data_IF_145537513895
#
_entry.id   IF_145537513895
#
_cell.length_a   1.000
_cell.length_b   1.000
_cell.length_c   1.000
_cell.angle_alpha   90.00
_cell.angle_beta   90.00
_cell.angle_gamma   90.00
#
_symmetry.space_group_name_H-M   'P 1'
#
loop_
_entity.id
_entity.type
_entity.pdbx_description
1 polymer ?
#
# COMPACT_ATOMS: atom_id res chain seq x y z
N UNK A 1 -5.15 10.34 -17.94
CA UNK A 1 -4.23 9.07 -18.83
C UNK A 1 -4.13 7.70 -17.63
N UNK A 2 -4.73 6.51 -17.93
CA UNK A 2 -3.99 5.57 -16.74
C UNK A 2 -2.87 4.72 -18.46
N UNK A 3 -1.69 5.00 -17.20
CA UNK A 3 -1.10 3.61 -18.27
C UNK A 3 -1.66 2.44 -18.70
N UNK A 4 -1.22 1.88 -19.99
CA UNK A 4 -1.55 0.72 -20.69
C UNK A 4 -1.00 -0.27 -19.80
N UNK A 5 -1.21 -1.62 -18.93
CA UNK A 5 -0.89 -2.67 -18.38
C UNK A 5 -1.14 -3.85 -19.32
N UNK A 6 0.43 -3.93 -19.85
CA UNK A 6 -0.08 -5.42 -20.63
C UNK A 6 0.26 -6.59 -20.25
N UNK A 7 0.23 -6.69 -18.59
CA UNK A 7 0.90 -7.82 -17.76
C UNK A 7 -0.23 -9.01 -17.73
N UNK A 8 -0.05 -9.94 -17.52
CA UNK A 8 -0.57 -11.29 -17.06
C UNK A 8 -1.31 -11.01 -15.32
N UNK A 9 -1.69 -10.14 -15.23
CA UNK A 9 -2.27 -10.09 -13.21
C UNK A 9 -3.46 -10.46 -13.36
N UNK A 10 -4.06 -10.05 -14.26
CA UNK A 10 -5.51 -10.53 -14.08
C UNK A 10 -5.75 -12.03 -14.03
N UNK A 11 -5.24 -12.97 -15.27
CA UNK A 11 -5.22 -14.49 -15.10
C UNK A 11 -4.29 -15.11 -13.92
N UNK A 12 -3.54 -14.37 -13.07
CA UNK A 12 -3.24 -14.82 -12.08
C UNK A 12 -3.95 -14.94 -11.16
N UNK A 13 -4.66 -13.42 -10.85
CA UNK A 13 -5.67 -13.73 -10.10
C UNK A 13 -6.83 -14.45 -10.21
N UNK A 14 -6.97 -14.64 -11.75
CA UNK A 14 -8.53 -15.35 -11.41
C UNK A 14 -8.05 -16.89 -11.23
N UNK A 15 -6.91 -17.27 -11.68
CA UNK A 15 -6.52 -19.34 -11.61
C UNK A 15 -6.41 -19.31 -9.76
N UNK A 16 -6.03 -18.72 -9.07
CA UNK A 16 -5.88 -18.19 -7.86
C UNK A 16 -7.26 -18.08 -6.71
N UNK A 17 -8.51 -17.93 -7.77
CA UNK A 17 -9.71 -17.41 -7.22
C UNK A 17 -9.49 -16.13 -6.60
N UNK A 18 -8.58 -15.48 -6.12
CA UNK A 18 -8.39 -14.45 -5.21
C UNK A 18 -8.86 -13.33 -6.14
N UNK A 19 -9.78 -12.97 -7.01
CA UNK A 19 -10.58 -11.46 -7.51
C UNK A 19 -11.76 -11.87 -7.13
N UNK A 20 -12.24 -13.14 -6.90
CA UNK A 20 -13.50 -13.30 -6.72
C UNK A 20 -13.76 -12.72 -5.31
N UNK A 21 -12.40 -13.60 -4.30
CA UNK A 21 -12.54 -13.15 -2.46
C UNK A 21 -12.55 -11.64 -2.65
N UNK A 22 -11.49 -10.49 -3.08
CA UNK A 22 -11.85 -9.09 -3.06
C UNK A 22 -13.32 -8.88 -3.61
N UNK A 23 -13.70 -9.09 -4.82
CA UNK A 23 -14.79 -8.58 -5.03
C UNK A 23 -16.26 -8.44 -4.27
N UNK A 24 -16.40 -10.32 -3.66
CA UNK A 24 -16.86 -10.52 -2.96
C UNK A 24 -16.93 -9.57 -1.73
N UNK A 25 -15.31 -9.05 -1.26
CA UNK A 25 -15.60 -8.36 0.13
C UNK A 25 -15.65 -6.96 0.19
N UNK A 26 -15.55 -6.84 -0.99
CA UNK A 26 -15.81 -4.81 -1.78
C UNK A 26 -17.44 -5.12 -1.30
N UNK A 27 -18.73 -5.92 -1.96
CA UNK A 27 -19.69 -6.43 -1.90
C UNK A 27 -20.27 -6.07 -0.50
N UNK A 28 -19.86 -7.04 0.18
CA UNK A 28 -20.02 -7.75 1.63
C UNK A 28 -19.62 -7.40 2.67
N UNK A 29 -19.13 -6.65 2.55
CA UNK A 29 -17.52 -6.05 3.43
C UNK A 29 -17.87 -7.30 4.98
N UNK A 30 -17.44 -8.84 4.28
CA UNK A 30 -17.68 -9.56 5.51
C UNK A 30 -15.88 -9.99 5.65
N UNK A 31 -15.48 -9.94 6.79
CA UNK A 31 -14.04 -9.86 6.98
C UNK A 31 -13.24 -11.59 7.33
N UNK A 32 -14.25 -12.51 7.23
CA UNK A 32 -13.67 -13.53 6.85
C UNK A 32 -12.92 -13.87 5.28
N UNK A 33 -13.42 -12.94 4.53
CA UNK A 33 -12.81 -13.09 3.13
C UNK A 33 -11.71 -12.11 3.36
N UNK A 34 -11.38 -11.25 4.05
CA UNK A 34 -10.01 -10.97 4.12
C UNK A 34 -8.86 -11.69 4.81
N UNK A 35 -9.67 -12.55 5.46
CA UNK A 35 -8.49 -13.95 6.14
C UNK A 35 -8.20 -15.06 4.99
N UNK A 36 -8.91 -14.98 4.01
CA UNK A 36 -8.87 -15.81 3.40
C UNK A 36 -7.57 -15.52 2.13
N UNK A 37 -8.06 -14.16 1.88
CA UNK A 37 -7.12 -13.11 0.89
C UNK A 37 -5.83 -13.16 1.66
N UNK A 38 -5.39 -13.06 2.91
CA UNK A 38 -4.33 -13.45 3.84
C UNK A 38 -3.48 -14.52 3.49
N UNK A 39 -4.35 -15.78 3.59
CA UNK A 39 -3.63 -17.35 3.78
C UNK A 39 -3.54 -17.43 2.24
N UNK A 40 -4.10 -17.15 1.05
CA UNK A 40 -4.05 -17.00 -0.57
C UNK A 40 -2.34 -16.66 -0.97
N UNK A 41 -2.21 -15.42 0.08
CA UNK A 41 -0.98 -14.26 -0.07
C UNK A 41 0.02 -15.67 0.13
N UNK A 42 -0.07 -16.67 0.91
CA UNK A 42 1.51 -17.26 1.99
C UNK A 42 1.49 -18.28 0.26
N UNK A 43 2.63 -18.94 0.67
CA UNK A 43 3.49 -20.03 -0.50
C UNK A 43 3.32 -21.08 0.53
N UNK A 44 2.28 -22.17 0.05
CA UNK A 44 1.64 -23.52 0.79
C UNK A 44 2.85 -24.15 1.00
N UNK A 45 3.84 -24.49 -0.38
CA UNK A 45 5.18 -25.27 -0.52
C UNK A 45 5.91 -24.31 -0.36
N UNK A 46 7.11 -25.40 0.76
CA UNK A 46 8.00 -24.75 1.73
C UNK A 46 9.11 -24.96 0.60
N UNK A 47 9.34 -25.80 -0.18
CA UNK A 47 10.56 -25.91 -1.34
C UNK A 47 10.59 -24.28 -1.97
N UNK A 48 9.45 -23.88 -2.50
CA UNK A 48 9.18 -23.06 -3.50
C UNK A 48 9.47 -21.84 -2.62
N UNK A 49 9.05 -21.90 -1.47
CA UNK A 49 9.46 -20.04 -0.49
C UNK A 49 11.02 -20.53 -0.23
N UNK A 50 11.60 -21.59 -0.23
CA UNK A 50 13.49 -21.82 0.11
C UNK A 50 14.01 -21.30 -1.47
N UNK A 51 13.44 -21.70 -2.73
CA UNK A 51 13.97 -21.38 -3.64
C UNK A 51 13.99 -20.14 -4.34
N UNK A 52 12.08 -18.66 -3.71
CA UNK A 52 12.13 -18.22 -4.01
C UNK A 52 12.65 -16.93 -3.14
N UNK A 53 13.23 -17.27 -1.87
CA UNK A 53 13.89 -16.67 -0.47
C UNK A 53 12.41 -16.04 -0.17
N UNK A 54 11.67 -16.11 -0.26
CA UNK A 54 10.12 -15.72 0.78
C UNK A 54 9.28 -16.37 0.98
N UNK A 55 8.47 -16.68 1.85
CA UNK A 55 6.93 -17.21 1.97
C UNK A 55 5.76 -16.90 1.41
N UNK A 56 6.30 -15.82 0.69
CA UNK A 56 4.84 -15.00 -0.07
C UNK A 56 4.66 -14.72 -0.94
N UNK A 57 3.67 -14.97 -2.16
CA UNK A 57 3.77 -14.89 -3.35
C UNK A 57 3.19 -13.72 -3.43
N UNK A 58 5.03 -13.02 -4.57
CA UNK A 58 5.20 -11.67 -5.01
C UNK A 58 4.28 -11.30 -6.03
N UNK A 59 4.26 -12.95 -6.76
CA UNK A 59 3.54 -12.24 -8.26
C UNK A 59 2.31 -11.88 -8.03
N UNK A 60 1.25 -12.54 -6.95
CA UNK A 60 0.01 -12.64 -6.48
C UNK A 60 0.03 -11.21 -5.53
N UNK A 61 1.07 -10.60 -4.45
CA UNK A 61 1.03 -9.56 -4.25
C UNK A 61 0.94 -8.24 -4.91
N UNK A 62 1.63 -8.44 -6.20
CA UNK A 62 2.11 -7.41 -6.86
C UNK A 62 0.25 -7.06 -7.98
N UNK A 63 -0.16 -8.59 -7.97
CA UNK A 63 -1.21 -8.19 -8.66
C UNK A 63 -2.63 -7.81 -7.92
N UNK A 64 -2.65 -8.24 -6.86
CA UNK A 64 -3.52 -8.25 -5.80
C UNK A 64 -3.73 -6.08 -5.84
N UNK A 65 -2.82 -5.75 -5.47
CA UNK A 65 -1.97 -4.40 -5.14
C UNK A 65 -2.42 -3.41 -6.56
N UNK A 66 -2.43 -4.50 -7.74
CA UNK A 66 -2.97 -2.94 -9.39
C UNK A 66 -4.25 -3.56 -9.14
N UNK A 67 -4.87 -4.63 -8.96
CA UNK A 67 -6.49 -4.71 -8.96
C UNK A 67 -7.02 -3.82 -7.62
N UNK A 68 -6.55 -4.12 -6.60
CA UNK A 68 -6.97 -3.03 -5.32
C UNK A 68 -6.94 -1.67 -5.55
N UNK A 69 -6.24 -1.44 -5.98
CA UNK A 69 -5.72 0.32 -5.90
C UNK A 69 -6.25 0.75 -6.91
N UNK A 70 -6.69 -0.11 -8.59
CA UNK A 70 -7.49 0.47 -9.30
C UNK A 70 -8.88 0.76 -9.19
N UNK A 71 -9.24 -0.26 -8.28
CA UNK A 71 -10.71 0.08 -7.60
C UNK A 71 -10.78 0.82 -6.80
N UNK A 72 -9.94 1.64 -6.06
CA UNK A 72 -9.99 2.42 -5.68
C UNK A 72 -10.47 3.94 -5.92
N UNK A 73 -11.38 3.96 -6.20
CA UNK A 73 -11.91 5.32 -6.80
C UNK A 73 -12.01 7.08 -5.62
N UNK A 74 -10.77 6.47 -4.59
CA UNK A 74 -10.93 7.59 -3.86
C UNK A 74 -10.96 8.82 -4.48
N UNK A 75 -10.11 9.58 -5.08
CA UNK A 75 -10.29 10.77 -5.74
C UNK A 75 -10.14 10.83 -7.38
N UNK A 76 -11.31 9.72 -8.07
CA UNK A 76 -11.56 10.10 -9.29
C UNK A 76 -13.17 10.78 -9.51
N UNK A 77 -13.41 11.19 -8.15
CA UNK A 77 -14.66 12.34 -7.98
C UNK A 77 -13.96 13.67 -8.02
N UNK A 78 -12.84 14.01 -8.25
CA UNK A 78 -12.42 15.59 -8.15
C UNK A 78 -12.75 16.40 -9.44
N UNK A 79 -13.63 15.78 -10.48
CA UNK A 79 -13.92 16.22 -11.65
C UNK A 79 -15.50 16.87 -11.19
N UNK A 80 -15.78 16.93 -10.08
CA UNK A 80 -16.82 17.87 -9.47
C UNK A 80 -16.02 19.25 -8.63
N UNK A 81 -16.25 20.60 -9.48
CA UNK A 81 -15.27 21.34 -9.37
C UNK A 81 -15.69 22.26 -7.70
N UNK A 82 -16.14 21.54 -7.10
CA UNK A 82 -16.56 21.74 -5.71
C UNK A 82 -15.53 21.31 -4.22
N UNK A 83 -14.21 20.29 -5.24
CA UNK A 83 -13.11 19.82 -4.21
C UNK A 83 -12.37 20.82 -3.59
N UNK A 84 -12.17 21.76 -4.56
CA UNK A 84 -11.39 23.09 -4.05
C UNK A 84 -11.67 23.32 -2.57
N UNK A 85 -12.79 22.97 -2.04
CA UNK A 85 -12.76 23.95 -0.53
C UNK A 85 -13.06 22.32 0.59
N UNK A 86 -12.56 21.37 0.60
CA UNK A 86 -12.68 19.94 1.71
C UNK A 86 -11.17 19.70 1.65
N UNK A 87 -10.26 20.85 2.05
CA UNK A 87 -8.71 20.38 1.98
C UNK A 87 -8.78 20.22 3.99
N UNK A 88 -9.41 19.83 4.56
CA UNK A 88 -9.15 19.12 5.96
C UNK A 88 -9.54 17.79 6.65
N UNK A 89 -10.64 17.51 5.86
CA UNK A 89 -10.73 15.77 6.28
C UNK A 89 -10.16 14.53 5.10
N UNK A 90 -9.67 13.81 5.87
CA UNK A 90 -9.51 12.35 5.35
C UNK A 90 -9.97 11.97 4.30
N UNK A 91 -10.05 11.73 3.34
CA UNK A 91 -10.89 10.73 2.71
C UNK A 91 -11.37 9.43 3.19
N UNK A 92 -12.84 9.33 3.47
CA UNK A 92 -13.54 8.15 4.35
C UNK A 92 -13.14 6.65 3.77
N UNK A 93 -13.02 5.79 4.67
CA UNK A 93 -12.65 4.66 4.82
C UNK A 93 -13.29 4.30 3.22
N UNK A 94 -12.51 3.26 2.11
CA UNK A 94 -12.89 2.47 1.03
C UNK A 94 -12.85 0.74 1.57
N UNK A 95 -13.40 -0.04 0.88
CA UNK A 95 -13.25 -1.27 1.44
C UNK A 95 -12.07 -1.54 0.04
N UNK A 96 -11.69 -1.15 -0.82
CA UNK A 96 -9.89 -1.45 -1.07
C UNK A 96 -8.92 -0.93 -0.29
N UNK A 97 -9.37 0.12 0.47
CA UNK A 97 -8.23 0.49 1.49
C UNK A 97 -8.21 -0.02 2.92
N UNK A 98 -9.52 -0.83 3.49
CA UNK A 98 -9.63 -1.70 4.12
C UNK A 98 -9.14 -2.75 4.21
N UNK A 99 -8.91 -3.53 2.85
CA UNK A 99 -7.81 -4.31 2.12
C UNK A 99 -6.28 -3.98 2.64
N UNK A 100 -6.00 -3.14 2.41
CA UNK A 100 -5.02 -2.79 2.33
C UNK A 100 -4.25 -2.44 3.98
N UNK A 101 -5.23 -2.03 4.54
CA UNK A 101 -4.64 -1.72 5.87
C UNK A 101 -4.84 -2.88 7.00
N UNK A 102 -6.01 -3.70 7.05
CA UNK A 102 -5.58 -5.07 7.43
C UNK A 102 -4.76 -5.78 7.02
N UNK A 103 -4.24 -6.09 5.67
CA UNK A 103 -3.16 -6.53 5.28
C UNK A 103 -1.90 -5.77 6.05
N UNK A 104 -1.53 -4.89 5.93
CA UNK A 104 -0.32 -4.51 6.82
C UNK A 104 -0.27 -4.56 8.30
N UNK A 105 -1.81 -4.54 8.85
CA UNK A 105 -1.74 -5.25 10.29
C UNK A 105 -1.73 -6.60 10.35
N UNK A 106 -2.10 -7.36 9.66
CA UNK A 106 -1.49 -8.75 10.02
C UNK A 106 -0.48 -9.29 9.60
N UNK A 107 0.37 -8.57 8.34
CA UNK A 107 1.22 -9.10 7.73
C UNK A 107 2.46 -9.12 8.94
N UNK A 108 3.55 -10.07 8.56
CA UNK A 108 4.82 -9.64 9.44
C UNK A 108 5.93 -8.71 9.32
N UNK A 109 7.02 -8.44 9.48
CA UNK A 109 7.55 -7.38 8.50
C UNK A 109 8.21 -8.03 6.89
N UNK A 110 8.49 -8.84 7.18
CA UNK A 110 8.48 -9.32 5.56
C UNK A 110 7.10 -8.86 4.39
N UNK A 111 6.54 -9.17 4.70
CA UNK A 111 5.07 -8.88 3.98
C UNK A 111 4.67 -7.96 4.31
N UNK A 112 4.86 -6.80 5.31
CA UNK A 112 4.53 -5.83 4.66
C UNK A 112 5.90 -5.05 4.28
N UNK A 113 6.89 -5.20 4.12
CA UNK A 113 7.91 -5.28 3.20
C UNK A 113 7.70 -5.14 1.84
N UNK A 114 7.35 -6.10 1.52
CA UNK A 114 6.93 -6.62 0.23
C UNK A 114 5.55 -6.34 -0.64
N UNK A 115 4.73 -5.86 0.58
CA UNK A 115 3.12 -5.13 0.58
C UNK A 115 3.37 -3.98 -0.15
N UNK A 116 4.40 -2.74 1.00
CA UNK A 116 4.71 -1.36 0.79
C UNK A 116 5.59 -1.17 -0.51
N UNK A 117 6.70 -2.36 -1.12
CA UNK A 117 7.21 -1.74 -1.94
C UNK A 117 6.38 -2.39 -3.23
N UNK A 118 5.74 -3.49 -3.57
CA UNK A 118 4.59 -3.65 -4.30
C UNK A 118 4.05 -1.83 -4.82
N UNK A 119 3.44 -1.24 -3.88
CA UNK A 119 2.57 -0.42 -3.97
C UNK A 119 3.09 0.68 -4.25
N UNK A 120 4.38 0.74 -3.41
CA UNK A 120 5.83 2.32 -3.92
C UNK A 120 6.01 1.81 -5.57
N UNK A 121 6.27 0.68 -5.88
CA UNK A 121 6.70 0.44 -7.63
C UNK A 121 5.37 1.77 -8.41
N UNK A 122 4.24 1.27 -8.28
CA UNK A 122 3.47 2.78 -8.92
C UNK A 122 3.78 3.78 -8.77
N UNK A 123 4.89 4.60 -7.74
CA UNK A 123 4.82 5.95 -7.68
C UNK A 123 6.09 6.30 -8.96
N UNK A 124 5.38 6.39 -10.05
CA UNK A 124 6.46 7.22 -11.03
C UNK A 124 6.34 8.43 -11.15
N UNK A 125 6.06 8.61 -12.81
CA UNK A 125 5.56 9.42 -13.29
C UNK A 125 4.33 10.63 -13.11
N UNK A 126 3.91 11.50 -13.68
CA UNK A 126 2.23 12.10 -13.35
C UNK A 126 1.37 10.88 -14.21
N UNK A 127 0.94 10.15 -13.46
CA UNK A 127 -0.73 9.70 -14.16
C UNK A 127 -1.44 9.71 -12.97
N UNK A 128 -2.83 8.72 -13.32
CA UNK A 128 -3.73 8.72 -12.62
C UNK A 128 -3.50 7.80 -11.47
N UNK A 129 -2.36 6.76 -11.56
CA UNK A 129 -2.00 5.70 -10.84
C UNK A 129 -1.14 5.84 -10.22
N UNK A 130 -0.39 6.69 -10.22
CA UNK A 130 0.57 7.59 -9.33
C UNK A 130 -0.47 8.48 -8.26
N UNK A 131 -1.12 8.98 -8.81
CA UNK A 131 -2.23 10.00 -7.66
C UNK A 131 -2.54 9.19 -6.95
N UNK A 132 -3.55 7.87 -7.36
CA UNK A 132 -4.04 6.71 -6.54
C UNK A 132 -3.22 6.45 -4.95
N UNK A 133 -2.08 5.99 -5.99
CA UNK A 133 -1.12 5.07 -4.82
C UNK A 133 -0.40 5.87 -3.70
N UNK A 134 0.05 7.36 -4.68
CA UNK A 134 0.54 8.25 -2.99
C UNK A 134 -0.65 9.02 -2.26
N UNK A 135 -2.16 8.68 -2.70
CA UNK A 135 -3.04 8.81 -1.79
C UNK A 135 -3.29 7.68 -0.67
N UNK A 136 -3.50 5.87 -1.50
CA UNK A 136 -3.02 4.65 -0.24
C UNK A 136 -1.99 5.01 0.41
N UNK A 137 -1.30 5.69 0.10
CA UNK A 137 0.39 5.24 0.97
C UNK A 137 -0.21 6.72 2.39
N UNK A 138 -0.32 7.75 1.58
CA UNK A 138 -0.77 8.68 2.74
C UNK A 138 -2.17 8.08 3.44
N UNK A 139 -2.90 8.03 2.97
CA UNK A 139 -4.03 7.16 3.87
C UNK A 139 -3.96 6.27 5.02
N UNK A 140 -3.17 5.32 4.32
CA UNK A 140 -2.22 4.12 5.24
C UNK A 140 -1.52 4.57 5.97
N UNK A 141 -0.22 5.17 6.00
CA UNK A 141 0.48 6.38 7.00
C UNK A 141 -0.90 6.84 8.22
N UNK A 142 -1.53 7.29 7.90
CA UNK A 142 -2.43 8.31 8.55
C UNK A 142 -3.75 7.21 9.32
N UNK A 143 -3.82 6.20 8.69
CA UNK A 143 -4.88 5.19 9.43
C UNK A 143 -4.41 4.03 10.35
N UNK A 144 -2.95 3.93 10.38
CA UNK A 144 -2.07 2.79 10.85
C UNK A 144 -2.07 3.69 12.26
N UNK A 145 -2.26 2.82 13.35
CA UNK A 145 -2.04 3.56 14.75
C UNK A 145 -0.79 2.20 15.59
N UNK A 146 -0.20 1.86 14.16
CA UNK A 146 1.02 0.75 14.51
C UNK A 146 2.29 1.52 14.33
N UNK A 147 2.77 2.08 15.50
CA UNK A 147 3.87 2.73 15.04
C UNK A 147 5.45 2.16 14.04
N UNK A 148 5.78 1.01 14.25
CA UNK A 148 6.31 -0.26 13.38
C UNK A 148 5.83 -0.20 12.15
N UNK A 149 4.91 -0.28 11.59
CA UNK A 149 4.17 0.07 10.04
C UNK A 149 4.59 1.31 9.90
N UNK A 150 4.30 2.51 10.11
CA UNK A 150 4.47 3.56 10.21
C UNK A 150 5.92 3.54 9.59
N UNK A 151 6.87 3.20 10.59
CA UNK A 151 8.19 3.60 10.24
C UNK A 151 8.74 2.47 8.84
N UNK A 152 8.24 1.13 8.80
CA UNK A 152 8.08 0.80 7.82
C UNK A 152 8.06 1.31 6.01
N UNK A 153 6.73 2.22 6.41
CA UNK A 153 6.15 2.72 5.17
C UNK A 153 7.24 3.59 5.09
N UNK A 154 8.03 4.89 5.80
CA UNK A 154 9.23 5.99 5.84
C UNK A 154 9.86 4.53 5.69
N UNK A 155 10.73 3.70 5.93
CA UNK A 155 12.18 3.37 5.94
C UNK A 155 11.99 2.77 4.08
N UNK A 156 10.94 2.20 3.57
CA UNK A 156 11.06 1.77 2.49
C UNK A 156 10.69 3.44 1.49
N UNK A 157 10.38 4.09 1.71
CA UNK A 157 10.34 5.48 0.89
C UNK A 157 11.97 6.42 0.68
N UNK A 158 12.17 5.87 2.04
CA UNK A 158 13.74 6.57 2.20
C UNK A 158 14.78 5.83 2.06
N UNK A 159 14.52 4.57 1.63
CA UNK A 159 15.70 3.53 0.88
C UNK A 159 15.43 3.48 -0.88
N UNK A 160 14.31 4.35 -1.38
CA UNK A 160 14.70 4.62 -2.58
C UNK A 160 15.11 6.14 -3.06
N UNK A 161 15.25 6.64 -2.12
CA UNK A 161 15.45 8.17 -2.11
C UNK A 161 16.67 8.08 -1.47
N UNK A 162 17.64 7.25 -0.96
CA UNK A 162 18.82 7.25 -0.92
C UNK A 162 19.92 7.12 -2.02
N UNK A 163 18.92 6.08 -2.93
CA UNK A 163 19.85 5.59 -3.82
C UNK A 163 20.31 6.24 -4.81
N UNK A 164 21.52 6.57 -6.14
CA UNK A 164 21.63 7.42 -6.73
C UNK A 164 20.59 7.23 -7.93
N UNK A 165 20.52 8.94 -8.21
CA UNK A 165 19.11 9.52 -8.92
C UNK A 165 19.81 8.56 -10.32
N UNK A 166 18.57 8.68 -10.94
CA UNK A 166 16.95 9.27 -11.16
C UNK A 166 15.84 8.93 -9.89
N UNK A 167 15.40 9.68 -9.32
CA UNK A 167 14.43 9.51 -8.46
C UNK A 167 13.25 9.56 -9.33
N UNK A 168 12.25 8.35 -9.06
CA UNK A 168 10.72 8.80 -9.07
C UNK A 168 9.85 10.05 -8.99
N UNK A 169 9.31 10.84 -10.18
CA UNK A 169 8.96 11.47 -9.29
C UNK A 169 7.60 11.54 -8.35
N UNK A 170 6.62 10.92 -8.74
CA UNK A 170 5.29 10.46 -7.69
C UNK A 170 6.40 9.88 -5.79
N UNK A 171 6.96 9.04 -6.05
CA UNK A 171 8.14 8.61 -4.97
C UNK A 171 8.15 10.51 -3.80
N UNK A 172 8.84 11.16 -5.02
CA UNK A 172 9.37 12.42 -4.63
C UNK A 172 8.22 13.40 -3.31
N UNK A 173 7.03 13.46 -4.38
CA UNK A 173 6.27 13.78 -4.31
C UNK A 173 5.14 13.57 -2.58
N UNK A 174 5.58 12.21 -3.01
CA UNK A 174 4.34 11.69 -1.58
C UNK A 174 5.64 11.54 -0.55
N UNK A 175 6.30 11.89 -0.73
CA UNK A 175 7.76 11.41 0.73
C UNK A 175 7.79 13.08 0.99
N UNK A 176 7.59 13.65 0.21
CA UNK A 176 7.70 15.83 0.64
C UNK A 176 6.05 16.36 1.27
N UNK A 177 4.62 15.39 0.63
CA UNK A 177 3.47 15.64 1.11
C UNK A 177 3.65 15.16 2.55
N UNK A 178 3.93 13.53 2.76
CA UNK A 178 4.68 13.20 4.13
C UNK A 178 5.01 13.59 5.38
N UNK A 179 6.37 14.50 4.40
CA UNK A 179 7.07 15.79 6.22
C UNK A 179 6.56 16.48 5.98
N UNK A 180 6.24 16.73 4.91
CA UNK A 180 5.73 18.71 5.06
C UNK A 180 3.92 18.81 5.63
N UNK A 181 2.94 18.07 5.51
CA UNK A 181 2.07 18.49 6.02
C UNK A 181 2.05 17.50 7.49
N UNK A 182 1.36 19.17 8.29
CA UNK A 182 1.62 18.57 10.03
C UNK A 182 0.41 17.46 10.41
N UNK A 183 -0.77 17.43 9.65
CA UNK A 183 -1.72 16.18 9.96
C UNK A 183 -0.88 15.15 9.98
N UNK A 184 -0.14 14.58 9.35
CA UNK A 184 0.89 13.35 9.37
C UNK A 184 1.13 12.95 10.81
N UNK A 185 1.78 14.04 11.43
CA UNK A 185 2.54 13.76 12.32
C UNK A 185 3.51 13.59 12.14
N UNK A 186 4.69 13.10 11.01
CA UNK A 186 5.41 12.38 10.81
C UNK A 186 6.92 12.44 12.09
N UNK A 187 7.27 13.63 12.42
CA UNK A 187 8.46 13.99 12.98
C UNK A 187 8.07 14.08 14.90
N UNK A 188 7.07 13.01 14.92
CA UNK A 188 6.09 12.28 16.16
C UNK A 188 6.84 11.20 16.53
N UNK A 189 6.80 10.21 15.42
CA UNK A 189 7.48 9.03 15.25
C UNK A 189 9.10 9.15 15.16
N UNK A 190 9.43 10.21 15.48
CA UNK A 190 11.26 10.03 15.80
C UNK A 190 11.14 10.53 17.67
N UNK A 191 10.35 10.48 18.14
CA UNK A 191 10.40 11.11 19.66
C UNK A 191 10.13 10.42 20.28
N UNK A 192 10.19 9.00 20.42
CA UNK A 192 10.14 7.76 21.30
C UNK A 192 11.97 7.22 21.09
N UNK A 193 12.18 7.65 22.85
CA UNK A 193 13.10 8.07 23.32
C UNK A 193 14.60 7.38 23.07
N UNK A 194 15.98 7.71 22.87
CA UNK A 194 16.67 6.39 23.55
C UNK A 194 16.51 5.60 24.56
N UNK A 195 17.13 4.55 24.19
CA UNK A 195 16.70 3.15 25.26
C UNK A 195 17.40 3.97 26.46
N UNK A 196 17.04 3.74 27.60
CA UNK A 196 17.67 4.33 28.82
C UNK A 196 18.62 3.23 29.01
N UNK A 197 20.36 3.79 28.55
CA UNK A 197 20.85 2.80 29.08
C UNK A 197 21.14 2.10 30.17
N UNK A 198 20.53 0.26 30.01
CA UNK A 198 21.22 -0.35 31.18
C UNK A 198 22.34 -0.50 31.67
N UNK A 199 22.64 -0.27 32.74
CA UNK A 199 24.41 -0.08 33.51
C UNK A 199 25.41 1.09 32.78
#
# INVERSE_FOLDING_TARGET
>A
MAPVIHSTYMSKMMISGLKADVDQYIRTKDKTHLKTILQKLLLEDQKLAIDMGTKYNVSLMNALTLYTGANCNLFQSANSQTARAQTQAFPPSTPSLEIFSYLLENFDSEGRFLLFTTIANHLRFPNQHTHCFSCIVLWLFHDTTIPEVREQITRVLLERLIVHRPHPWGLLITFIELIKNRRYNFWSLRRTDPVPGST
#
